data_IF_640811068551
#
_entry.id   IF_640811068551
#
_cell.length_a   1.000
_cell.length_b   1.000
_cell.length_c   1.000
_cell.angle_alpha   90.00
_cell.angle_beta   90.00
_cell.angle_gamma   90.00
#
_symmetry.space_group_name_H-M   'P 1'
#
loop_
_entity.id
_entity.type
_entity.pdbx_description
1 polymer ?
#
# COMPACT_ATOMS: atom_id res chain seq x y z
N UNK A 1 12.43 -0.20 30.54
CA UNK A 1 13.89 -0.06 31.11
C UNK A 1 14.84 -1.50 30.45
N UNK A 2 14.50 -2.53 30.59
CA UNK A 2 15.30 -3.83 29.99
C UNK A 2 15.40 -3.53 28.65
N UNK A 3 14.44 -3.36 27.92
CA UNK A 3 15.11 -2.93 26.86
C UNK A 3 15.49 -1.86 26.38
N UNK A 4 15.02 -0.87 27.06
CA UNK A 4 16.02 0.62 26.65
C UNK A 4 17.49 0.62 27.42
N UNK A 5 17.82 -0.12 27.98
CA UNK A 5 19.14 -0.89 28.57
C UNK A 5 19.87 -1.63 27.59
N UNK A 6 19.55 -2.32 26.44
CA UNK A 6 20.00 -3.38 26.06
C UNK A 6 20.04 -4.70 26.50
N UNK A 7 19.12 -4.93 27.55
CA UNK A 7 19.27 -5.68 28.38
C UNK A 7 18.22 -7.35 27.96
N UNK A 8 17.14 -6.57 26.76
CA UNK A 8 16.19 -7.09 26.41
C UNK A 8 16.05 -6.93 24.64
N UNK A 9 15.76 -7.98 23.83
CA UNK A 9 15.51 -7.36 22.74
C UNK A 9 14.35 -6.71 22.66
N UNK A 10 14.59 -5.84 21.85
CA UNK A 10 13.34 -5.02 20.93
C UNK A 10 12.84 -5.63 20.06
N UNK A 11 11.46 -5.90 20.07
CA UNK A 11 10.28 -6.81 19.70
C UNK A 11 9.49 -5.69 18.81
N UNK A 12 9.68 -4.25 19.25
CA UNK A 12 8.99 -3.39 18.19
C UNK A 12 9.51 -3.30 17.01
N UNK A 13 11.03 -3.18 16.34
CA UNK A 13 11.77 -3.48 15.49
C UNK A 13 11.67 -4.98 14.93
N UNK A 14 10.76 -5.81 15.48
CA UNK A 14 10.91 -7.13 14.80
C UNK A 14 10.18 -7.07 13.10
N UNK A 15 10.98 -7.04 11.99
CA UNK A 15 10.76 -7.09 10.67
C UNK A 15 10.90 -5.75 10.09
N UNK A 16 11.67 -4.93 10.78
CA UNK A 16 12.20 -3.49 10.21
C UNK A 16 13.40 -3.33 9.39
N UNK A 17 12.99 -3.17 8.19
CA UNK A 17 14.59 -2.76 7.54
C UNK A 17 15.22 -1.22 8.25
N UNK A 18 16.18 -2.43 8.66
CA UNK A 18 17.06 -1.70 9.52
C UNK A 18 18.07 -0.23 8.56
N UNK A 19 17.60 -0.22 7.10
CA UNK A 19 18.32 0.65 6.63
C UNK A 19 17.12 1.56 5.50
N UNK A 20 17.59 2.17 4.77
CA UNK A 20 16.95 3.04 3.82
C UNK A 20 16.65 2.26 2.26
N UNK A 21 15.35 2.05 2.13
CA UNK A 21 14.39 1.28 1.50
C UNK A 21 13.76 2.07 0.89
N UNK A 22 13.43 1.99 -0.53
CA UNK A 22 12.02 2.29 -1.48
C UNK A 22 11.36 1.56 -2.40
N UNK A 23 10.40 1.49 -2.43
CA UNK A 23 9.58 0.87 -2.79
C UNK A 23 9.53 1.06 -4.76
N UNK A 24 9.96 -0.18 -5.19
CA UNK A 24 9.80 0.13 -6.90
C UNK A 24 8.59 -1.36 -7.37
N UNK A 25 7.81 -0.65 -8.30
CA UNK A 25 7.21 -2.18 -8.96
C UNK A 25 7.87 -2.57 -9.92
N UNK A 26 7.80 -3.40 -9.85
CA UNK A 26 8.13 -4.37 -11.23
C UNK A 26 7.33 -4.11 -12.41
N UNK A 27 7.36 -4.84 -13.87
CA UNK A 27 6.57 -5.05 -14.63
C UNK A 27 6.07 -6.74 -14.71
N UNK A 28 4.59 -6.46 -15.61
CA UNK A 28 4.39 -8.17 -15.73
C UNK A 28 5.10 -9.18 -15.23
N UNK A 29 6.13 -9.32 -15.36
CA UNK A 29 6.39 -10.65 -15.70
C UNK A 29 7.75 -10.89 -13.98
N UNK A 30 7.44 -9.02 -12.93
CA UNK A 30 8.18 -9.40 -11.75
C UNK A 30 9.28 -8.72 -11.61
N UNK A 31 10.34 -8.21 -12.94
CA UNK A 31 11.10 -8.03 -12.91
C UNK A 31 10.94 -6.29 -12.85
N UNK A 32 12.47 -6.45 -11.73
CA UNK A 32 11.94 -4.45 -11.54
C UNK A 32 12.97 -3.32 -12.95
N UNK A 33 12.54 -2.49 -12.66
CA UNK A 33 12.72 -1.61 -14.45
C UNK A 33 14.52 -1.04 -13.98
N UNK A 34 15.44 -0.75 -14.40
CA UNK A 34 16.67 0.04 -14.29
C UNK A 34 16.27 1.14 -13.85
N UNK A 35 15.36 1.81 -14.50
CA UNK A 35 14.55 3.12 -14.16
C UNK A 35 14.03 3.39 -12.77
N UNK A 36 13.68 4.64 -11.76
CA UNK A 36 12.77 4.15 -11.07
C UNK A 36 11.55 4.64 -10.93
N UNK A 37 10.20 4.30 -10.61
CA UNK A 37 8.86 4.93 -10.77
C UNK A 37 8.55 4.52 -12.54
N UNK A 38 9.24 3.69 -13.11
CA UNK A 38 8.73 2.87 -14.38
C UNK A 38 6.96 2.43 -14.70
N UNK A 39 6.49 2.27 -13.55
CA UNK A 39 4.89 1.86 -13.44
C UNK A 39 4.05 2.57 -13.17
N UNK A 40 3.12 3.19 -13.49
CA UNK A 40 2.04 3.92 -13.05
C UNK A 40 0.92 2.80 -12.15
N UNK A 41 0.80 3.46 -10.76
CA UNK A 41 -0.05 3.01 -9.87
C UNK A 41 -1.34 3.78 -10.10
N UNK A 42 -2.50 3.02 -9.39
CA UNK A 42 -3.65 3.65 -8.34
C UNK A 42 -3.67 3.39 -6.97
N UNK A 43 -3.62 4.54 -5.95
CA UNK A 43 -4.23 4.49 -4.88
C UNK A 43 -5.65 4.54 -4.58
N UNK A 44 -6.05 3.68 -4.07
CA UNK A 44 -7.75 3.50 -3.09
C UNK A 44 -7.64 3.62 -1.76
N UNK A 45 -8.44 4.32 -1.46
CA UNK A 45 -8.84 5.00 -0.08
C UNK A 45 -10.10 4.82 0.65
N UNK A 46 -10.47 3.85 1.26
CA UNK A 46 -12.12 3.24 1.17
C UNK A 46 -11.85 3.47 3.30
N UNK A 47 -12.90 4.08 3.30
CA UNK A 47 -12.94 4.36 4.70
C UNK A 47 -14.33 4.40 5.24
N UNK A 48 -14.45 3.42 6.98
CA UNK A 48 -15.64 2.70 6.96
C UNK A 48 -15.73 3.95 8.52
N UNK A 49 -16.53 4.41 8.82
CA UNK A 49 -16.95 5.83 9.90
C UNK A 49 -17.96 4.94 10.99
N UNK A 50 -18.01 4.52 12.28
CA UNK A 50 -19.08 4.00 13.08
C UNK A 50 -19.41 5.29 13.81
N UNK A 51 -20.71 5.87 13.99
CA UNK A 51 -20.78 6.70 14.31
C UNK A 51 -22.35 6.18 15.73
N UNK A 52 -22.03 5.47 16.16
CA UNK A 52 -22.77 4.81 17.52
C UNK A 52 -21.97 4.62 18.70
N UNK A 53 -22.87 4.69 19.61
CA UNK A 53 -22.15 4.78 21.01
C UNK A 53 -21.39 2.88 21.28
N UNK A 54 -22.06 2.38 20.77
CA UNK A 54 -21.87 0.74 20.68
C UNK A 54 -20.21 0.66 19.69
N UNK A 55 -19.63 1.44 19.22
CA UNK A 55 -18.43 1.02 18.25
C UNK A 55 -19.03 -0.02 17.57
N UNK A 56 -17.74 -0.55 17.25
CA UNK A 56 -17.50 -2.21 16.33
C UNK A 56 -19.02 -3.00 17.08
N UNK A 57 -19.88 -2.64 18.08
CA UNK A 57 -20.67 -4.06 18.19
C UNK A 57 -22.36 -2.83 17.81
N UNK A 58 -22.23 -2.58 17.31
CA UNK A 58 -23.91 -1.38 16.79
C UNK A 58 -23.60 -2.54 15.47
N UNK A 59 -25.34 -2.47 15.13
CA UNK A 59 -26.27 -2.90 13.79
C UNK A 59 -25.24 -2.88 13.44
N UNK A 60 -25.65 -4.14 12.40
CA UNK A 60 -24.92 -3.94 10.99
C UNK A 60 -23.11 -3.66 10.69
N UNK A 61 -22.40 -3.30 11.88
CA UNK A 61 -21.14 -3.57 11.54
C UNK A 61 -20.28 -4.54 11.66
N UNK A 62 -20.58 -5.34 11.80
CA UNK A 62 -20.06 -6.84 11.84
C UNK A 62 -20.33 -7.22 10.52
N UNK A 63 -21.85 -7.32 9.93
CA UNK A 63 -21.70 -7.34 8.49
C UNK A 63 -20.98 -7.00 7.16
N UNK A 64 -21.12 -5.46 7.53
CA UNK A 64 -20.33 -4.64 6.66
C UNK A 64 -18.76 -4.93 7.03
N UNK A 65 -18.00 -5.39 7.97
CA UNK A 65 -16.83 -6.10 8.09
C UNK A 65 -16.58 -7.59 7.52
N UNK A 66 -17.61 -7.90 7.31
CA UNK A 66 -17.50 -9.37 6.93
C UNK A 66 -17.21 -9.27 5.38
N UNK A 67 -18.14 -8.43 5.19
CA UNK A 67 -17.89 -8.02 3.34
C UNK A 67 -16.80 -7.59 3.12
N UNK A 68 -16.39 -6.75 3.91
CA UNK A 68 -14.94 -5.79 3.20
C UNK A 68 -13.65 -7.23 3.67
N UNK A 69 -14.13 -7.95 4.30
CA UNK A 69 -12.43 -8.83 4.96
C UNK A 69 -12.82 -10.18 3.44
N UNK A 70 -14.38 -10.16 2.97
CA UNK A 70 -14.09 -11.58 1.71
C UNK A 70 -13.86 -10.72 0.48
N UNK A 71 -13.72 -9.27 0.52
CA UNK A 71 -13.73 -9.29 -0.56
C UNK A 71 -11.72 -8.39 -0.69
N UNK A 72 -11.41 -8.60 0.31
CA UNK A 72 -9.73 -8.25 0.54
C UNK A 72 -9.21 -9.77 0.21
N UNK A 73 -9.71 -10.76 0.94
CA UNK A 73 -9.25 -12.26 0.94
C UNK A 73 -9.20 -12.63 -0.89
N UNK A 74 -10.47 -11.93 -1.08
CA UNK A 74 -10.80 -12.34 -2.83
C UNK A 74 -9.60 -12.11 -3.66
N UNK A 75 -9.26 -10.26 -3.47
CA UNK A 75 -8.15 -9.92 -3.89
C UNK A 75 -6.78 -10.31 -3.93
N UNK A 76 -6.50 -10.81 -1.96
CA UNK A 76 -5.20 -11.44 -2.18
C UNK A 76 -5.35 -12.64 -3.24
N UNK A 77 -6.34 -13.68 -3.01
CA UNK A 77 -6.14 -14.73 -3.83
C UNK A 77 -5.98 -15.06 -5.17
N UNK A 78 -6.54 -13.62 -5.63
CA UNK A 78 -6.38 -13.48 -7.34
C UNK A 78 -5.81 -12.01 -7.83
N UNK A 79 -4.54 -11.69 -6.72
CA UNK A 79 -3.98 -10.70 -6.92
C UNK A 79 -3.16 -10.32 -8.44
N UNK A 80 -3.00 -11.25 -9.21
CA UNK A 80 -1.94 -11.04 -10.52
C UNK A 80 -2.80 -10.69 -11.54
N UNK A 81 -4.57 -10.84 -11.89
CA UNK A 81 -5.11 -10.74 -12.72
C UNK A 81 -6.14 -9.26 -12.56
N UNK A 82 -6.26 -9.16 -11.09
CA UNK A 82 -7.00 -7.82 -10.88
C UNK A 82 -6.70 -6.78 -10.61
N UNK A 83 -5.15 -6.57 -10.67
CA UNK A 83 -3.99 -5.79 -10.76
C UNK A 83 -4.15 -5.00 -9.15
N UNK A 84 -4.33 -5.65 -8.22
CA UNK A 84 -4.54 -5.22 -6.49
C UNK A 84 -2.82 -5.26 -6.94
N UNK A 85 -2.09 -4.54 -5.40
CA UNK A 85 -0.99 -4.59 -5.35
C UNK A 85 -1.04 -5.16 -3.63
N UNK A 86 -1.70 -4.89 -2.79
CA UNK A 86 -2.15 -4.85 -1.07
C UNK A 86 -1.96 -3.49 -0.99
N UNK A 87 -2.11 -3.47 0.54
CA UNK A 87 -2.50 -2.48 0.88
C UNK A 87 -2.12 -2.30 2.76
N UNK A 88 -2.79 -1.70 3.34
CA UNK A 88 -2.61 -1.36 4.80
C UNK A 88 -3.62 -0.72 5.61
N UNK A 89 -4.00 -1.10 6.75
CA UNK A 89 -5.38 -0.43 7.42
C UNK A 89 -5.30 0.34 8.64
N UNK A 90 -5.59 1.25 8.68
CA UNK A 90 -5.53 2.15 10.12
C UNK A 90 -6.71 2.26 10.68
N UNK A 91 -6.42 2.71 12.21
CA UNK A 91 -7.43 3.31 12.91
C UNK A 91 -7.59 4.66 13.28
N UNK A 92 -8.68 5.48 12.71
CA UNK A 92 -8.70 6.95 13.62
C UNK A 92 -10.01 7.06 14.63
N UNK A 93 -9.66 8.37 15.49
CA UNK A 93 -10.89 8.11 16.04
C UNK A 93 -11.47 10.13 15.80
N UNK A 94 -12.33 10.51 15.75
CA UNK A 94 -12.96 11.55 15.07
C UNK A 94 -12.87 12.20 16.92
N UNK A 95 -12.70 13.68 16.74
CA UNK A 95 -13.46 14.67 17.69
C UNK A 95 -14.22 14.53 18.85
N UNK A 96 -15.30 13.24 18.20
CA UNK A 96 -16.63 12.99 18.96
C UNK A 96 -16.30 11.59 19.54
N UNK A 97 -15.42 11.06 18.94
CA UNK A 97 -14.77 9.53 19.80
C UNK A 97 -15.45 8.50 18.62
N UNK A 98 -15.85 8.39 17.55
CA UNK A 98 -16.26 7.74 16.49
C UNK A 98 -15.17 7.28 15.89
N UNK A 99 -15.44 6.10 16.14
CA UNK A 99 -14.07 4.93 15.24
C UNK A 99 -14.04 5.42 13.73
N UNK A 100 -13.17 5.65 12.93
CA UNK A 100 -12.83 5.47 11.05
C UNK A 100 -11.77 4.31 10.92
N UNK A 101 -12.28 3.36 10.13
CA UNK A 101 -11.32 2.41 9.94
C UNK A 101 -10.98 3.08 8.02
N UNK A 102 -9.79 3.19 7.63
CA UNK A 102 -9.22 3.44 6.05
C UNK A 102 -8.63 2.40 6.00
N UNK A 103 -8.82 1.43 4.53
CA UNK A 103 -8.27 0.76 3.94
C UNK A 103 -7.20 1.46 3.31
N UNK A 104 -6.27 1.80 2.98
CA UNK A 104 -5.53 2.05 1.89
C UNK A 104 -4.80 1.25 1.10
N UNK A 105 -5.16 1.12 -0.42
CA UNK A 105 -4.31 -0.14 -0.93
C UNK A 105 -4.22 0.48 -2.41
N UNK A 106 -3.12 -0.41 -2.90
CA UNK A 106 -2.66 0.15 -4.16
C UNK A 106 -2.68 -0.59 -5.25
N UNK A 107 -3.04 -0.49 -6.38
CA UNK A 107 -3.48 -1.10 -7.90
C UNK A 107 -2.31 -0.55 -8.78
N UNK A 108 -2.50 -1.91 -10.08
CA UNK A 108 -1.77 -1.30 -11.50
C UNK A 108 -2.79 -0.19 -11.84
N UNK A 109 -4.27 0.16 -11.62
CA UNK A 109 -4.61 1.25 -12.68
C UNK A 109 -6.08 1.52 -11.64
N UNK A 110 -6.78 3.01 -12.14
CA UNK A 110 -8.27 2.74 -11.51
C UNK A 110 -9.23 2.53 -12.52
N UNK A 111 -9.23 1.56 -13.63
CA UNK A 111 -9.71 0.40 -14.77
C UNK A 111 -9.92 -0.81 -13.93
N UNK A 112 -8.79 -1.08 -13.05
CA UNK A 112 -8.42 -2.16 -12.28
C UNK A 112 -9.40 -2.63 -10.97
N UNK A 113 -9.46 -0.98 -10.57
CA UNK A 113 -10.48 -0.93 -9.47
C UNK A 113 -12.12 -1.23 -9.59
N UNK A 114 -11.93 -0.41 -10.69
CA UNK A 114 -13.37 -0.54 -11.51
C UNK A 114 -14.14 -2.11 -11.93
N UNK A 115 -12.83 -2.59 -12.80
CA UNK A 115 -13.23 -4.44 -12.62
C UNK A 115 -13.91 -5.00 -11.66
N UNK A 116 -12.77 -4.82 -10.49
CA UNK A 116 -13.04 -5.64 -9.20
C UNK A 116 -14.69 -4.81 -8.75
N UNK A 117 -14.74 -3.44 -8.65
CA UNK A 117 -16.04 -2.89 -8.18
C UNK A 117 -17.38 -3.89 -9.12
N UNK A 118 -17.64 -3.97 -10.15
CA UNK A 118 -18.09 -4.32 -11.16
C UNK A 118 -18.61 -5.52 -10.80
N UNK A 119 -17.27 -6.93 -10.10
CA UNK A 119 -17.00 -8.51 -9.80
C UNK A 119 -18.85 -8.43 -8.72
N UNK A 120 -18.88 -9.73 -8.96
CA UNK A 120 -20.37 -10.22 -8.32
C UNK A 120 -20.04 -10.11 -6.62
N UNK A 121 -18.90 -10.19 -5.85
CA UNK A 121 -18.97 -10.17 -4.35
C UNK A 121 -18.86 -8.44 -3.88
N UNK A 122 -18.24 -7.02 -4.54
CA UNK A 122 -18.87 -6.12 -4.64
C UNK A 122 -19.97 -5.52 -4.98
N UNK A 123 -21.07 -6.42 -5.70
CA UNK A 123 -22.08 -6.23 -5.95
C UNK A 123 -23.14 -6.34 -5.13
N UNK A 124 -22.66 -7.93 -4.75
CA UNK A 124 -23.62 -8.42 -3.21
C UNK A 124 -23.70 -7.21 -2.67
N UNK A 125 -22.12 -6.99 -2.01
CA UNK A 125 -22.25 -6.08 -0.64
C UNK A 125 -22.83 -5.04 -1.08
N UNK A 126 -22.72 -4.06 -2.29
CA UNK A 126 -23.52 -3.36 -2.16
C UNK A 126 -24.99 -2.89 -2.69
N UNK A 127 -25.25 -4.10 -2.84
CA UNK A 127 -27.31 -4.16 -3.04
C UNK A 127 -27.71 -4.83 -1.99
N UNK A 128 -26.65 -5.43 -0.86
CA UNK A 128 -26.85 -5.77 0.80
C UNK A 128 -26.88 -4.20 1.05
N UNK A 129 -25.86 -3.28 1.11
CA UNK A 129 -25.76 -1.69 1.92
C UNK A 129 -27.55 -1.18 1.22
N UNK A 130 -27.75 -0.80 -0.11
CA UNK A 130 -28.52 0.04 -0.24
C UNK A 130 -30.03 -0.52 0.41
N UNK A 131 -30.70 -2.14 0.51
CA UNK A 131 -31.41 -2.77 1.19
C UNK A 131 -31.60 -2.45 2.34
N UNK A 132 -29.99 -1.55 3.14
CA UNK A 132 -30.67 -1.56 4.81
C UNK A 132 -30.13 -0.19 5.07
N UNK A 133 -29.76 0.60 3.90
CA UNK A 133 -29.21 1.95 4.11
C UNK A 133 -30.31 3.08 5.31
N UNK A 134 -31.39 2.55 5.08
CA UNK A 134 -31.92 2.93 6.68
C UNK A 134 -31.68 2.79 7.86
N UNK A 135 -31.27 1.38 8.03
CA UNK A 135 -30.78 0.61 9.22
C UNK A 135 -29.25 1.12 9.25
N UNK A 136 -28.28 1.56 8.41
CA UNK A 136 -27.36 1.78 8.56
C UNK A 136 -26.73 3.41 8.80
N UNK A 137 -27.90 4.22 9.01
CA UNK A 137 -27.68 5.37 9.20
C UNK A 137 -26.52 5.78 10.47
N UNK A 138 -26.21 4.87 11.09
CA UNK A 138 -25.09 5.08 12.30
C UNK A 138 -23.83 4.81 11.14
N UNK A 139 -23.54 4.13 10.47
CA UNK A 139 -22.57 3.76 9.59
C UNK A 139 -22.11 4.75 8.71
N UNK A 140 -21.23 5.53 8.21
CA UNK A 140 -20.56 6.46 7.33
C UNK A 140 -19.25 5.42 6.11
N UNK A 141 -19.63 5.67 4.97
CA UNK A 141 -18.71 4.42 3.46
C UNK A 141 -18.06 6.14 3.31
N UNK A 142 -16.83 5.82 2.74
CA UNK A 142 -16.50 7.19 1.66
C UNK A 142 -15.25 6.41 0.89
N UNK A 143 -14.96 6.95 -0.07
CA UNK A 143 -13.68 6.50 -1.19
C UNK A 143 -13.10 7.32 -1.81
N UNK A 144 -11.98 7.49 -1.92
CA UNK A 144 -10.99 8.31 -3.08
C UNK A 144 -9.87 7.19 -3.83
N UNK A 145 -9.92 7.45 -5.26
CA UNK A 145 -9.07 7.23 -6.31
C UNK A 145 -8.28 7.80 -6.94
N UNK A 146 -7.13 7.89 -6.73
CA UNK A 146 -5.63 8.10 -7.38
C UNK A 146 -5.33 7.99 -8.29
N UNK A 147 -5.24 7.73 -9.42
CA UNK A 147 -4.05 7.18 -10.65
C UNK A 147 -3.18 8.02 -10.41
N UNK A 148 -1.38 8.00 -10.81
CA UNK A 148 -0.61 8.27 -10.69
C UNK A 148 0.02 7.74 -11.42
N UNK A 149 0.92 8.95 -12.60
CA UNK A 149 1.42 8.52 -13.73
C UNK A 149 2.97 8.12 -13.46
N UNK A 150 3.59 7.40 -14.90
CA UNK A 150 5.06 7.19 -14.14
C UNK A 150 5.85 8.27 -14.05
N UNK A 151 6.68 8.08 -13.17
CA UNK A 151 7.71 9.20 -12.38
C UNK A 151 7.10 10.21 -11.65
N UNK A 152 5.82 10.36 -11.44
CA UNK A 152 5.11 10.69 -10.59
C UNK A 152 4.66 10.54 -9.21
N UNK A 153 5.52 9.08 -8.42
CA UNK A 153 5.32 9.17 -7.47
C UNK A 153 6.37 8.42 -7.15
N UNK A 154 6.95 8.75 -5.72
CA UNK A 154 8.16 7.93 -4.70
C UNK A 154 7.73 7.84 -3.33
N UNK A 155 8.35 6.79 -3.06
CA UNK A 155 8.56 6.55 -1.47
C UNK A 155 9.77 6.31 -1.02
N UNK A 156 9.87 6.70 0.70
CA UNK A 156 10.91 6.16 0.75
C UNK A 156 10.78 5.51 2.53
N UNK A 157 11.30 4.62 2.68
CA UNK A 157 11.60 3.92 4.10
C UNK A 157 12.69 4.33 4.90
N UNK A 158 13.10 4.57 6.30
CA UNK A 158 14.12 4.47 6.82
C UNK A 158 13.97 3.67 8.45
N UNK A 159 14.34 2.84 8.76
CA UNK A 159 14.60 2.01 9.77
C UNK A 159 13.06 1.75 10.16
N UNK A 160 12.23 0.91 9.56
CA UNK A 160 10.71 0.84 9.16
C UNK A 160 10.69 -0.42 8.82
N UNK A 161 9.24 -1.08 9.63
CA UNK A 161 8.35 -2.22 8.79
C UNK A 161 7.93 -2.12 7.76
N UNK A 162 7.45 -2.84 6.80
CA UNK A 162 6.76 -2.85 5.67
C UNK A 162 5.29 -2.38 5.82
N UNK A 163 4.80 -1.33 5.33
CA UNK A 163 3.68 -0.80 5.01
C UNK A 163 3.33 -0.02 4.45
N UNK A 164 2.11 0.36 4.03
CA UNK A 164 1.62 1.32 2.26
C UNK A 164 2.36 0.57 1.22
N UNK A 165 2.64 0.86 0.38
CA UNK A 165 3.31 0.49 -0.58
C UNK A 165 4.46 -0.78 -0.01
N UNK A 166 5.65 -0.28 0.35
CA UNK A 166 6.17 -1.13 0.99
C UNK A 166 5.61 -2.70 1.67
N UNK A 167 4.27 -2.72 1.81
CA UNK A 167 3.50 -3.83 1.99
C UNK A 167 3.29 -4.84 0.97
N UNK A 168 3.05 -4.40 0.05
CA UNK A 168 2.33 -4.36 -1.77
C UNK A 168 3.73 -5.91 -1.74
N UNK A 169 2.99 -6.57 -2.80
CA UNK A 169 3.59 -7.88 -3.24
C UNK A 169 3.42 -7.76 -4.49
N UNK A 170 4.39 -8.67 -5.54
CA UNK A 170 4.57 -8.91 -6.78
C UNK A 170 4.35 -10.71 -7.51
N UNK A 171 3.85 -10.96 -8.58
CA UNK A 171 4.44 -12.20 -8.70
C UNK A 171 6.02 -12.10 -9.57
N UNK A 172 6.75 -13.01 -9.70
CA UNK A 172 7.64 -12.97 -10.43
C UNK A 172 7.45 -14.25 -11.22
N UNK A 173 7.12 -14.15 -12.62
CA UNK A 173 7.12 -15.54 -12.86
C UNK A 173 8.17 -16.45 -13.45
N UNK A 174 8.27 -17.60 -13.07
CA UNK A 174 9.68 -18.33 -13.38
C UNK A 174 9.95 -18.63 -14.87
N UNK A 175 11.10 -18.75 -14.87
CA UNK A 175 11.50 -19.35 -16.41
C UNK A 175 11.48 -20.46 -16.42
N UNK A 176 10.91 -21.42 -17.71
CA UNK A 176 11.42 -22.28 -18.32
C UNK A 176 12.19 -22.61 -18.92
N UNK A 177 13.44 -22.89 -18.63
CA UNK A 177 14.76 -22.61 -19.82
C UNK A 177 14.94 -24.02 -19.71
N UNK A 178 15.75 -24.69 -21.08
CA UNK A 178 16.03 -25.95 -20.84
C UNK A 178 17.40 -26.05 -19.80
N UNK A 179 17.13 -26.57 -18.26
CA UNK A 179 18.41 -26.72 -18.02
C UNK A 179 17.78 -26.34 -16.26
N UNK A 180 16.56 -26.40 -16.02
CA UNK A 180 16.00 -25.87 -14.62
C UNK A 180 14.57 -25.24 -15.01
N UNK A 181 14.02 -26.04 -14.03
CA UNK A 181 12.37 -24.88 -13.56
C UNK A 181 12.75 -23.90 -12.66
N UNK A 182 12.57 -22.73 -12.75
CA UNK A 182 12.50 -22.02 -12.02
C UNK A 182 10.82 -21.56 -12.04
N UNK A 183 10.51 -21.81 -10.18
CA UNK A 183 8.98 -21.66 -10.39
C UNK A 183 8.77 -20.48 -9.61
N UNK A 184 7.31 -19.81 -9.76
CA UNK A 184 6.98 -18.58 -9.55
C UNK A 184 7.65 -18.42 -8.21
N UNK A 185 7.22 -16.89 -7.60
CA UNK A 185 7.35 -16.54 -6.24
C UNK A 185 6.82 -15.36 -6.08
N UNK A 186 6.48 -14.75 -5.16
CA UNK A 186 6.03 -13.45 -4.42
C UNK A 186 7.37 -12.70 -3.97
N UNK A 187 7.12 -11.88 -4.63
CA UNK A 187 8.33 -10.43 -3.94
C UNK A 187 8.35 -9.02 -3.48
N UNK A 188 8.77 -8.88 -2.46
CA UNK A 188 8.50 -7.32 -1.63
C UNK A 188 8.97 -6.80 -2.77
N UNK A 189 8.67 -5.28 -3.25
CA UNK A 189 8.63 -3.69 -3.82
C UNK A 189 10.09 -3.39 -3.06
N UNK A 190 10.57 -3.77 -2.00
CA UNK A 190 11.55 -2.58 -1.13
C UNK A 190 12.86 -2.95 -1.87
N UNK A 191 13.32 -1.91 -2.04
CA UNK A 191 14.87 -2.01 -2.54
C UNK A 191 15.62 -1.21 -1.93
N UNK A 192 17.05 -1.90 -1.90
CA UNK A 192 18.11 -0.73 -1.39
C UNK A 192 18.43 0.66 -1.49
N UNK A 193 17.76 1.59 -0.86
CA UNK A 193 17.88 2.42 -1.52
C UNK A 193 19.07 3.34 -0.64
N UNK A 194 19.85 3.16 -0.32
CA UNK A 194 21.28 4.08 0.98
C UNK A 194 21.92 4.19 -0.14
N UNK A 195 22.04 3.96 -1.31
CA UNK A 195 23.08 4.28 -2.63
C UNK A 195 22.10 4.43 -3.72
N UNK A 196 22.97 4.52 -4.94
CA UNK A 196 22.57 4.88 -6.36
C UNK A 196 21.35 5.89 -6.04
N UNK A 197 20.59 6.02 -7.58
CA UNK A 197 19.55 6.74 -7.61
C UNK A 197 18.51 6.76 -6.66
N UNK A 198 18.13 5.56 -6.13
CA UNK A 198 17.15 5.62 -5.59
C UNK A 198 17.69 6.85 -4.15
N UNK A 199 18.64 6.95 -3.88
CA UNK A 199 19.09 7.09 -2.19
C UNK A 199 18.27 8.78 -2.23
N UNK A 200 17.56 9.55 -3.65
CA UNK A 200 17.40 10.80 -3.69
C UNK A 200 15.83 10.87 -3.91
N UNK A 201 15.04 11.73 -2.97
CA UNK A 201 13.68 12.03 -3.85
C UNK A 201 13.37 12.09 -5.49
N UNK A 202 14.53 12.96 -6.03
CA UNK A 202 14.73 13.14 -7.22
C UNK A 202 14.72 11.86 -8.10
N UNK A 203 15.70 10.93 -7.90
CA UNK A 203 16.21 10.01 -8.41
C UNK A 203 14.83 8.95 -8.04
N UNK A 204 14.32 8.92 -7.06
CA UNK A 204 13.09 7.59 -6.78
C UNK A 204 12.03 8.31 -7.76
N UNK A 205 12.03 9.51 -8.24
CA UNK A 205 11.08 10.09 -9.33
C UNK A 205 11.53 9.72 -10.87
N UNK A 206 12.62 8.75 -10.90
CA UNK A 206 13.53 8.99 -12.42
C UNK A 206 14.17 10.61 -12.77
N UNK A 207 14.51 11.31 -11.92
CA UNK A 207 14.78 12.69 -12.17
C UNK A 207 16.05 12.43 -11.56
N UNK A 208 16.78 13.30 -12.14
CA UNK A 208 18.58 14.10 -11.71
C UNK A 208 18.62 14.61 -10.64
N UNK A 209 18.79 14.38 -9.48
CA UNK A 209 19.04 14.98 -8.26
C UNK A 209 19.49 16.65 -8.41
N UNK A 210 20.25 16.37 -9.37
CA UNK A 210 21.10 18.30 -9.66
C UNK A 210 19.99 19.32 -10.27
N UNK A 211 19.23 18.44 -10.85
CA UNK A 211 17.96 19.57 -11.43
C UNK A 211 17.20 20.41 -10.58
N UNK A 212 16.84 19.50 -9.27
CA UNK A 212 16.22 19.90 -8.15
C UNK A 212 17.16 20.79 -7.20
N UNK A 213 18.74 20.06 -7.04
CA UNK A 213 19.16 20.85 -6.11
C UNK A 213 19.59 22.45 -6.72
N UNK A 214 19.67 22.63 -8.27
CA UNK A 214 19.92 24.32 -8.74
C UNK A 214 18.72 24.92 -8.36
N UNK A 215 17.43 24.26 -8.55
CA UNK A 215 15.97 25.16 -7.70
C UNK A 215 16.14 25.42 -6.96
N UNK A 216 16.44 24.39 -6.13
CA UNK A 216 15.76 24.69 -3.96
C UNK A 216 16.75 24.94 -3.36
N UNK A 217 18.18 24.72 -3.53
CA UNK A 217 19.47 25.17 -2.67
C UNK A 217 19.50 23.65 -1.98
N UNK A 218 20.70 23.03 -1.65
CA UNK A 218 21.04 22.85 -0.21
C UNK A 218 20.68 22.92 1.10
N UNK A 219 19.68 22.18 2.24
CA UNK A 219 20.07 22.44 3.20
C UNK A 219 21.37 22.79 4.10
N UNK A 220 21.50 23.71 5.36
CA UNK A 220 23.16 24.24 5.36
C UNK A 220 23.17 22.43 6.31
N UNK A 221 24.47 22.83 5.60
CA UNK A 221 25.47 21.33 6.27
C UNK A 221 25.43 20.48 5.88
N UNK A 222 24.42 19.89 4.71
CA UNK A 222 23.87 18.85 3.89
C UNK A 222 25.20 18.48 3.32
N UNK A 223 25.97 17.39 3.28
CA UNK A 223 26.83 16.89 2.34
C UNK A 223 26.26 16.18 1.06
N UNK A 224 26.67 16.31 -0.13
CA UNK A 224 26.68 14.92 -1.03
C UNK A 224 26.70 13.50 -1.04
N UNK A 225 27.43 13.09 0.48
CA UNK A 225 28.03 11.55 0.18
C UNK A 225 27.55 11.15 1.72
N UNK A 226 26.28 11.84 2.63
CA UNK A 226 26.23 10.95 3.69
C UNK A 226 24.41 10.43 3.94
#
# INVERSE_FOLDING_TARGET
MAITLGLKKNHYLDNALLYRTSPQIPDEDGTFHEEPSEEKLAVFMLGAKVNHPLGMFAPNVKTLGDYLTKMIEDLESENTDLGFYGGTTWTSQDKNGATEILNLSYWRSAEDIHKFAYGKLHRESWDWWNKHIKENNHIGINHEIFEVDRKHWEAIYVNFQPTLMGATTYLRKGDKMVGGTVEDRWISPLVDASRGKLRSSAGRLGRKPEELYQKYDLAPGATYEE
#
